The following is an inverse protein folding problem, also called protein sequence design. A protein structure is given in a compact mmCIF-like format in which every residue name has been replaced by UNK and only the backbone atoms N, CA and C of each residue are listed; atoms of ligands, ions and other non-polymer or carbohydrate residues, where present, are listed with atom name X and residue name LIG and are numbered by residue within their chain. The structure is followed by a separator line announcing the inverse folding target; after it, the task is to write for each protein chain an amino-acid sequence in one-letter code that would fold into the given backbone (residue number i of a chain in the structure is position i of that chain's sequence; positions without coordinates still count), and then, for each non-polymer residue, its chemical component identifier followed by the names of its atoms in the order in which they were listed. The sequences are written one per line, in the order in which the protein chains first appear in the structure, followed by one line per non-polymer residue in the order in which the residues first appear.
data_IF_937446149879
#
_entry.id   IF_937446149879
#
_cell.length_a   1.000
_cell.length_b   1.000
_cell.length_c   1.000
_cell.angle_alpha   90.00
_cell.angle_beta   90.00
_cell.angle_gamma   90.00
#
_symmetry.space_group_name_H-M   'P 1'
#
loop_
_entity.id
_entity.type
_entity.pdbx_description
1 polymer ?
#
# COMPACT_ATOMS: atom_id res chain seq x y z
N UNK A 1 -24.16 -20.51 -4.28
CA UNK A 1 -24.18 -19.02 -3.54
C UNK A 1 -22.51 -18.58 -3.80
N UNK A 2 -22.35 -17.23 -4.20
CA UNK A 2 -21.38 -16.76 -4.56
C UNK A 2 -20.65 -16.18 -3.53
N UNK A 3 -20.09 -16.12 -2.72
CA UNK A 3 -19.44 -15.51 -1.35
C UNK A 3 -18.75 -14.15 -1.74
N UNK A 4 -18.12 -14.11 -3.41
CA UNK A 4 -17.35 -13.21 -3.95
C UNK A 4 -18.12 -11.37 -3.92
N UNK A 5 -19.89 -11.93 -4.20
CA UNK A 5 -20.64 -11.17 -4.25
C UNK A 5 -20.60 -9.94 -3.30
N UNK A 6 -21.16 -10.76 -2.05
CA UNK A 6 -21.85 -10.31 -0.66
C UNK A 6 -20.05 -8.79 -0.30
N UNK A 7 -19.22 -9.10 -0.42
CA UNK A 7 -17.82 -8.75 -0.19
C UNK A 7 -17.69 -7.35 -0.53
N UNK A 8 -18.02 -7.21 -1.73
CA UNK A 8 -18.24 -6.22 -2.55
C UNK A 8 -18.87 -5.22 -2.62
N UNK A 9 -20.13 -5.83 -2.48
CA UNK A 9 -21.58 -4.97 -2.11
C UNK A 9 -21.38 -4.37 -0.84
N UNK A 10 -21.00 -5.15 0.23
CA UNK A 10 -20.86 -4.31 1.25
C UNK A 10 -20.14 -3.59 1.02
N UNK A 11 -18.38 -3.44 0.82
CA UNK A 11 -17.32 -2.14 0.29
C UNK A 11 -17.85 -1.51 0.04
N UNK A 12 -18.41 -1.83 -1.08
CA UNK A 12 -19.34 -0.59 -2.17
C UNK A 12 -19.75 0.80 -1.42
N UNK A 13 -21.33 -0.72 -0.26
CA UNK A 13 -21.70 0.63 0.96
C UNK A 13 -21.03 1.02 1.27
N UNK A 14 -19.88 0.97 2.15
CA UNK A 14 -19.14 1.89 2.81
C UNK A 14 -18.42 2.81 2.64
N UNK A 15 -17.71 2.38 1.38
CA UNK A 15 -17.32 3.40 0.56
C UNK A 15 -18.46 4.83 0.42
N UNK A 16 -19.46 4.72 0.30
CA UNK A 16 -20.18 5.94 0.18
C UNK A 16 -19.58 7.02 1.43
N UNK A 17 -19.71 6.20 2.55
CA UNK A 17 -19.17 7.24 3.48
C UNK A 17 -17.84 7.95 3.35
N UNK A 18 -17.52 9.30 3.11
CA UNK A 18 -16.87 9.69 2.83
C UNK A 18 -15.61 9.99 3.71
N UNK A 19 -15.58 9.90 5.02
CA UNK A 19 -14.56 9.82 6.06
C UNK A 19 -14.07 8.16 6.10
N UNK A 20 -14.99 7.28 5.85
CA UNK A 20 -14.70 5.72 5.89
C UNK A 20 -13.88 5.62 4.74
N UNK A 21 -14.28 6.35 2.99
CA UNK A 21 -13.44 6.04 1.88
C UNK A 21 -11.69 6.60 2.07
N UNK A 22 -11.65 7.79 2.46
CA UNK A 22 -10.70 8.47 3.01
C UNK A 22 -9.61 7.55 3.87
N UNK A 23 -10.39 6.87 5.37
CA UNK A 23 -9.42 6.24 5.64
C UNK A 23 -9.40 5.00 5.14
N UNK A 24 -10.12 4.27 4.44
CA UNK A 24 -10.27 3.21 3.81
C UNK A 24 -8.68 3.47 2.50
N UNK A 25 -8.76 4.27 2.34
CA UNK A 25 -8.05 4.41 1.03
C UNK A 25 -6.34 5.16 1.50
N UNK A 26 -5.96 5.96 2.86
CA UNK A 26 -4.92 5.62 3.36
C UNK A 26 -4.36 4.51 4.25
N UNK A 27 -5.47 3.94 5.09
CA UNK A 27 -5.05 2.20 5.15
C UNK A 27 -4.00 1.68 3.95
N UNK A 28 -4.85 1.10 3.03
CA UNK A 28 -4.29 0.50 1.89
C UNK A 28 -3.25 1.15 0.97
N UNK A 29 -3.04 2.29 1.15
CA UNK A 29 -1.36 3.17 0.71
C UNK A 29 -0.88 2.91 1.95
N UNK A 30 -0.88 2.99 3.16
CA UNK A 30 -0.05 2.24 4.35
C UNK A 30 0.50 0.77 4.04
N UNK A 31 -0.34 -0.32 3.86
CA UNK A 31 0.02 -1.30 3.99
C UNK A 31 1.10 -1.47 2.85
N UNK A 32 0.44 -0.62 1.55
CA UNK A 32 1.54 -1.32 0.45
C UNK A 32 3.05 -0.54 0.69
N UNK A 33 3.12 0.35 1.62
CA UNK A 33 4.44 0.93 1.93
C UNK A 33 4.86 0.25 3.31
N UNK A 34 4.53 -0.58 3.83
CA UNK A 34 4.93 -1.50 4.92
C UNK A 34 5.54 -2.48 4.43
N UNK A 35 4.89 -3.07 3.18
CA UNK A 35 5.38 -4.31 2.48
C UNK A 35 6.55 -3.81 1.79
N UNK A 36 6.76 -2.48 1.26
CA UNK A 36 7.98 -2.03 0.99
C UNK A 36 8.84 -2.05 1.25
N UNK A 37 8.78 -1.47 2.60
CA UNK A 37 10.14 -1.15 3.90
C UNK A 37 10.20 -2.64 4.55
N UNK A 38 9.41 -3.34 4.06
CA UNK A 38 10.24 -4.87 4.89
C UNK A 38 10.47 -5.44 3.72
N UNK A 39 10.62 -5.28 2.22
CA UNK A 39 11.28 -5.63 1.15
C UNK A 39 12.63 -4.81 0.81
N UNK A 40 12.56 -3.82 1.42
CA UNK A 40 13.85 -2.92 1.65
C UNK A 40 14.48 -3.68 2.68
N UNK A 41 14.20 -4.08 4.01
CA UNK A 41 15.46 -4.72 5.07
C UNK A 41 15.57 -6.44 4.89
N UNK A 42 14.97 -6.87 4.17
CA UNK A 42 15.10 -7.87 3.92
C UNK A 42 16.22 -8.16 2.80
N UNK A 43 16.08 -7.01 1.94
CA UNK A 43 17.33 -6.74 0.32
C UNK A 43 18.76 -6.16 1.57
N UNK A 44 18.73 -4.96 2.64
CA UNK A 44 19.83 -4.43 3.06
C UNK A 44 20.32 -5.68 4.13
N UNK A 45 19.24 -6.43 4.26
CA UNK A 45 20.04 -8.13 5.44
C UNK A 45 21.17 -9.49 4.40
N UNK A 46 20.45 -8.83 2.87
CA UNK A 46 21.17 -10.15 2.26
C UNK A 46 22.07 -9.33 1.39
N UNK A 47 22.80 -8.00 1.68
CA UNK A 47 23.35 -7.22 1.05
C UNK A 47 23.43 -7.00 -0.08
N UNK A 48 22.65 -7.18 -0.73
CA UNK A 48 21.77 -6.41 -2.10
C UNK A 48 22.18 -4.66 -2.53
N UNK A 49 22.82 -5.11 -3.37
CA UNK A 49 23.15 -4.48 -4.49
C UNK A 49 22.97 -2.90 -4.17
N UNK A 50 24.00 -1.31 -3.85
CA UNK A 50 23.23 -0.51 -3.85
C UNK A 50 22.27 0.01 -4.98
N UNK A 51 22.51 -0.03 -6.20
CA UNK A 51 21.73 -0.05 -7.37
C UNK A 51 20.24 -0.54 -6.96
N UNK A 52 20.13 -2.00 -6.13
CA UNK A 52 18.79 -2.73 -5.95
C UNK A 52 17.82 -1.51 -4.81
N UNK A 53 19.15 -1.50 -3.48
CA UNK A 53 18.04 -0.29 -2.65
C UNK A 53 17.54 1.03 -3.13
N UNK A 54 18.94 1.80 -4.30
CA UNK A 54 18.03 2.99 -4.58
C UNK A 54 17.11 2.71 -5.32
N UNK A 55 16.84 1.68 -6.25
CA UNK A 55 15.50 1.45 -7.05
C UNK A 55 14.62 1.57 -6.05
N UNK A 56 14.37 0.69 -4.90
CA UNK A 56 13.29 -0.01 -4.30
C UNK A 56 12.90 1.33 -3.27
N UNK A 57 13.93 2.17 -2.95
CA UNK A 57 13.88 3.60 -2.24
C UNK A 57 13.23 4.89 -3.49
N UNK A 58 12.99 4.79 -4.42
CA UNK A 58 12.74 5.72 -5.61
C UNK A 58 11.07 5.25 -5.35
N UNK A 59 10.80 3.85 -5.21
CA UNK A 59 9.65 3.33 -5.51
C UNK A 59 9.09 3.75 -4.21
N UNK A 60 9.27 3.76 -3.34
CA UNK A 60 8.91 4.00 -2.13
C UNK A 60 8.43 5.68 -1.98
N UNK A 61 9.60 6.16 -2.01
CA UNK A 61 9.22 7.65 -2.11
C UNK A 61 8.30 8.33 -3.32
N UNK A 62 8.23 7.57 -4.48
CA UNK A 62 6.89 7.61 -5.31
C UNK A 62 5.66 7.84 -4.96
N UNK A 63 5.54 6.39 -4.20
CA UNK A 63 4.11 6.16 -3.32
C UNK A 63 3.77 7.22 -2.16
N UNK A 64 4.41 7.63 -1.57
CA UNK A 64 4.41 8.61 -0.07
C UNK A 64 4.66 10.00 -0.82
N UNK A 65 4.65 10.56 -2.01
CA UNK A 65 4.90 11.53 -2.79
C UNK A 65 2.85 11.90 -3.24
N UNK A 66 2.30 10.17 -3.25
CA UNK A 66 1.03 10.27 -3.77
C UNK A 66 -0.17 10.42 -2.37
N UNK A 67 0.44 9.94 -1.50
CA UNK A 67 -0.38 10.04 -0.55
C UNK A 67 -0.26 11.66 0.25
N UNK A 68 0.68 12.04 0.19
CA UNK A 68 0.82 13.64 0.70
C UNK A 68 0.21 14.41 -0.32
N UNK A 69 -0.51 14.41 -1.25
CA UNK A 69 -1.08 15.30 -2.31
C UNK A 69 -2.53 15.75 -2.05
#
# INVERSE_FOLDING_TARGET
MDKKNHYKAYLEEQLKDSEFAAHYALSREKIKLEIFLEKLKEQINQDAGKPVLIRNLNKITKYVKQIAL
#
